data_IF_897133672332
#
_entry.id   IF_897133672332
#
_cell.length_a   1.000
_cell.length_b   1.000
_cell.length_c   1.000
_cell.angle_alpha   90.00
_cell.angle_beta   90.00
_cell.angle_gamma   90.00
#
_symmetry.space_group_name_H-M   'P 1'
#
loop_
_entity.id
_entity.type
_entity.pdbx_description
1 polymer ?
#
# COMPACT_ATOMS: atom_id res chain seq x y z
N UNK A 1 -8.32 -18.33 6.85
CA UNK A 1 -8.16 -16.50 7.09
C UNK A 1 -9.48 -16.04 6.73
N UNK A 2 -9.96 -15.23 7.15
CA UNK A 2 -10.71 -14.25 6.48
C UNK A 2 -10.82 -13.67 5.46
N UNK A 3 -9.47 -13.34 4.84
CA UNK A 3 -9.13 -12.54 3.80
C UNK A 3 -8.15 -13.12 3.23
N UNK A 4 -7.31 -13.20 2.15
CA UNK A 4 -6.52 -13.27 1.03
C UNK A 4 -6.15 -11.70 0.27
N UNK A 5 -4.73 -11.17 0.00
CA UNK A 5 -4.83 -10.29 -1.24
C UNK A 5 -3.58 -11.18 -1.70
N UNK A 6 -3.70 -11.21 -2.70
CA UNK A 6 -2.37 -11.59 -3.93
C UNK A 6 -2.37 -10.49 -4.73
N UNK A 7 -0.35 -9.90 -4.71
CA UNK A 7 -0.20 -8.90 -5.42
C UNK A 7 0.62 -9.37 -7.00
N UNK A 8 -0.32 -8.81 -7.88
CA UNK A 8 -0.14 -9.61 -9.49
C UNK A 8 0.39 -9.05 -10.47
N UNK A 9 -0.39 -7.38 -10.06
CA UNK A 9 0.85 -6.61 -10.89
C UNK A 9 0.18 -6.26 -12.50
N UNK A 10 -0.96 -7.03 -12.78
CA UNK A 10 -0.14 -7.58 -14.11
C UNK A 10 -2.07 -7.86 -14.98
N UNK A 11 -2.03 -7.62 -16.23
CA UNK A 11 -3.09 -8.37 -16.62
C UNK A 11 -3.38 -9.73 -17.94
N UNK A 12 -1.43 -9.55 -18.35
CA UNK A 12 -1.00 -10.71 -19.08
C UNK A 12 -0.06 -11.57 -18.38
N UNK A 13 -0.14 -13.06 -18.76
CA UNK A 13 1.03 -14.02 -18.65
C UNK A 13 3.03 -13.33 -19.17
N UNK A 14 2.71 -12.64 -20.08
CA UNK A 14 3.92 -12.04 -20.58
C UNK A 14 4.68 -11.15 -19.37
N UNK A 15 3.64 -10.07 -19.62
CA UNK A 15 3.86 -8.80 -18.62
C UNK A 15 3.97 -9.30 -16.84
N UNK A 16 3.17 -10.19 -16.20
CA UNK A 16 3.68 -11.22 -15.13
C UNK A 16 4.97 -11.66 -15.04
N UNK A 17 5.51 -12.46 -15.80
CA UNK A 17 6.63 -12.89 -16.17
C UNK A 17 7.93 -12.09 -16.26
N UNK A 18 7.63 -11.05 -17.16
CA UNK A 18 8.92 -9.99 -17.07
C UNK A 18 8.73 -9.14 -15.89
N UNK A 19 8.14 -8.81 -14.92
CA UNK A 19 7.73 -8.03 -13.62
C UNK A 19 8.22 -8.86 -12.25
N UNK A 20 7.57 -9.85 -12.37
CA UNK A 20 7.50 -11.11 -10.96
C UNK A 20 8.91 -12.07 -11.47
N UNK A 21 9.33 -12.39 -12.60
CA UNK A 21 10.80 -13.55 -12.87
C UNK A 21 10.31 -14.36 -11.59
N UNK A 22 9.56 -15.36 -12.05
CA UNK A 22 9.48 -16.48 -11.09
C UNK A 22 10.35 -17.30 -11.80
N UNK A 23 10.97 -17.81 -10.56
CA UNK A 23 11.79 -18.96 -10.33
C UNK A 23 11.57 -19.96 -11.03
N UNK A 24 10.62 -20.48 -11.01
CA UNK A 24 10.25 -21.73 -11.31
C UNK A 24 9.16 -20.89 -12.14
N UNK A 25 9.33 -21.33 -13.95
CA UNK A 25 8.45 -20.84 -14.90
C UNK A 25 7.52 -21.48 -15.59
N UNK A 26 6.96 -22.12 -14.47
CA UNK A 26 5.26 -22.69 -14.44
C UNK A 26 4.26 -22.02 -13.93
N UNK A 27 5.26 -21.23 -13.28
CA UNK A 27 3.98 -20.03 -12.51
C UNK A 27 4.26 -18.78 -12.75
N UNK A 28 3.11 -18.86 -13.89
CA UNK A 28 2.75 -17.45 -14.43
C UNK A 28 1.46 -17.13 -14.06
N UNK A 29 0.62 -15.88 -14.75
CA UNK A 29 -0.33 -15.48 -13.56
C UNK A 29 -1.99 -16.38 -13.72
N UNK A 30 -1.75 -16.83 -14.94
CA UNK A 30 -2.87 -17.90 -15.17
C UNK A 30 -2.48 -18.98 -14.29
N UNK A 31 -1.72 -19.73 -14.27
CA UNK A 31 -1.63 -21.03 -12.76
C UNK A 31 -1.50 -20.40 -12.01
N UNK A 32 -1.11 -18.97 -11.27
CA UNK A 32 -1.63 -18.16 -9.97
C UNK A 32 -3.12 -18.09 -9.89
N UNK A 33 -4.30 -17.55 -10.71
CA UNK A 33 -5.48 -17.55 -10.34
C UNK A 33 -6.41 -18.83 -10.56
N UNK A 34 -5.66 -19.42 -11.40
CA UNK A 34 -6.33 -21.32 -11.59
C UNK A 34 -6.92 -21.68 -10.39
N UNK A 35 -5.95 -21.36 -8.84
CA UNK A 35 -6.02 -21.74 -7.65
C UNK A 35 -7.39 -20.94 -7.14
N UNK A 36 -7.63 -20.21 -7.14
CA UNK A 36 -8.71 -18.90 -6.55
C UNK A 36 -9.74 -19.84 -6.57
N UNK A 37 -10.71 -20.28 -7.69
CA UNK A 37 -11.72 -21.02 -7.47
C UNK A 37 -11.47 -22.22 -6.84
N UNK A 38 -10.51 -22.84 -6.35
CA UNK A 38 -9.54 -24.28 -5.74
C UNK A 38 -10.33 -23.48 -3.96
N UNK A 39 -9.81 -22.34 -3.77
CA UNK A 39 -9.65 -21.71 -2.66
C UNK A 39 -10.85 -21.74 -2.20
N UNK A 40 -11.75 -21.02 -2.92
CA UNK A 40 -12.98 -20.34 -2.51
C UNK A 40 -13.79 -21.96 -2.37
N UNK A 41 -13.62 -23.36 -3.25
CA UNK A 41 -14.17 -23.77 -2.56
C UNK A 41 -14.05 -25.29 -1.72
N UNK A 42 -12.98 -24.55 -1.25
CA UNK A 42 -12.28 -24.76 0.23
C UNK A 42 -12.94 -24.07 1.54
N UNK A 43 -12.95 -23.35 1.20
CA UNK A 43 -13.29 -21.71 2.06
C UNK A 43 -14.81 -20.74 1.29
N UNK A 44 -15.86 -21.57 1.27
CA UNK A 44 -16.75 -20.14 0.79
C UNK A 44 -16.32 -18.63 1.00
N UNK A 45 -16.16 -18.65 2.60
CA UNK A 45 -16.56 -17.16 3.04
C UNK A 45 -15.11 -16.45 3.14
N UNK A 46 -14.26 -17.09 2.42
CA UNK A 46 -13.10 -16.05 1.83
C UNK A 46 -12.81 -14.91 1.05
N UNK A 47 -12.53 -14.18 1.55
CA UNK A 47 -12.67 -12.99 0.72
C UNK A 47 -11.12 -12.82 -0.29
N UNK A 48 -11.13 -12.95 -1.41
CA UNK A 48 -9.83 -12.58 -2.18
C UNK A 48 -10.07 -11.40 -2.97
N UNK A 49 -8.75 -10.35 -2.79
CA UNK A 49 -8.45 -10.16 -3.80
C UNK A 49 -7.31 -9.99 -4.44
N UNK A 50 -7.70 -9.48 -5.56
CA UNK A 50 -6.33 -9.10 -6.94
C UNK A 50 -5.75 -7.48 -6.33
N UNK A 51 -4.78 -7.60 -6.30
CA UNK A 51 -3.72 -6.11 -6.01
C UNK A 51 -3.29 -5.99 -7.15
N UNK A 52 -3.27 -4.59 -7.44
CA UNK A 52 -2.71 -4.01 -8.66
C UNK A 52 -2.05 -2.43 -8.62
N UNK A 53 -0.75 -2.93 -8.60
CA UNK A 53 0.10 -1.56 -8.43
C UNK A 53 0.59 -1.05 -9.72
N UNK A 54 0.03 0.30 -10.15
CA UNK A 54 0.20 0.74 -11.35
C UNK A 54 1.40 1.51 -11.42
N UNK A 55 2.05 0.95 -12.26
CA UNK A 55 3.56 1.60 -13.14
C UNK A 55 3.46 1.93 -13.94
N UNK A 56 3.46 3.55 -13.96
CA UNK A 56 3.88 4.44 -15.31
C UNK A 56 5.29 4.14 -16.03
N UNK A 57 5.52 4.81 -17.26
CA UNK A 57 6.76 5.12 -17.57
C UNK A 57 7.56 5.91 -17.17
N UNK A 58 8.84 5.71 -16.84
CA UNK A 58 9.99 5.85 -16.25
C UNK A 58 10.00 6.14 -14.79
N UNK A 59 8.59 5.32 -14.12
CA UNK A 59 9.08 4.93 -12.42
C UNK A 59 10.46 3.81 -12.47
N UNK A 60 10.96 4.05 -11.07
CA UNK A 60 12.06 2.96 -10.47
C UNK A 60 11.80 2.41 -9.49
N UNK A 61 12.84 1.28 -9.29
CA UNK A 61 13.12 0.64 -7.31
C UNK A 61 14.02 0.28 -7.61
N UNK A 62 14.94 0.75 -6.55
CA UNK A 62 16.36 0.62 -6.35
C UNK A 62 17.11 0.23 -7.53
N UNK A 63 17.27 1.69 -8.24
CA UNK A 63 17.90 1.91 -9.78
C UNK A 63 17.53 1.16 -11.06
N UNK A 64 16.21 0.58 -10.81
CA UNK A 64 16.11 -0.49 -12.14
C UNK A 64 14.55 0.19 -12.34
N UNK A 65 14.65 0.54 -13.74
CA UNK A 65 13.22 0.83 -14.28
C UNK A 65 12.21 -0.27 -14.62
N UNK A 66 10.68 0.13 -14.48
CA UNK A 66 9.79 -0.80 -13.78
C UNK A 66 9.05 -0.86 -15.12
N UNK A 67 8.54 -2.13 -16.09
CA UNK A 67 7.82 -2.27 -16.88
C UNK A 67 6.30 -1.06 -16.16
N UNK A 68 5.83 -0.29 -17.65
CA UNK A 68 4.93 -0.17 -17.82
C UNK A 68 3.58 -0.83 -18.06
N UNK A 69 2.63 -0.69 -16.85
CA UNK A 69 1.49 -1.97 -17.06
C UNK A 69 0.11 -0.83 -16.86
N UNK A 70 0.17 -0.10 -17.08
CA UNK A 70 -1.30 1.39 -17.31
C UNK A 70 -2.44 0.55 -18.80
N UNK A 71 -1.55 0.07 -20.02
CA UNK A 71 -2.47 -0.63 -20.10
C UNK A 71 -3.27 -1.82 -20.04
N UNK A 72 -3.17 -2.52 -19.14
CA UNK A 72 -3.25 -3.92 -18.74
C UNK A 72 -4.35 -3.64 -17.38
N UNK A 73 -4.94 -2.67 -17.07
CA UNK A 73 -5.39 -2.12 -16.03
C UNK A 73 -6.90 -3.05 -16.40
N UNK A 74 -7.51 -2.72 -17.24
CA UNK A 74 -8.77 -3.37 -17.72
C UNK A 74 -8.62 -4.66 -17.70
N UNK A 75 -7.94 -5.08 -18.70
CA UNK A 75 -7.45 -6.69 -18.65
C UNK A 75 -7.48 -7.36 -17.57
N UNK A 76 -6.46 -6.59 -16.44
CA UNK A 76 -6.30 -7.45 -14.95
C UNK A 76 -7.37 -7.33 -14.59
N UNK A 77 -8.57 -6.33 -14.47
CA UNK A 77 -9.91 -6.59 -14.14
C UNK A 77 -10.86 -7.47 -14.68
N UNK A 78 -11.06 -7.75 -15.83
CA UNK A 78 -11.51 -8.52 -16.66
C UNK A 78 -11.10 -10.18 -15.90
N UNK A 79 -9.55 -9.80 -15.71
CA UNK A 79 -9.24 -11.65 -15.53
C UNK A 79 -9.76 -11.86 -14.17
N UNK A 80 -9.76 -11.23 -13.38
CA UNK A 80 -10.03 -10.95 -11.79
C UNK A 80 -10.95 -11.34 -11.52
N UNK A 81 -12.13 -11.07 -12.50
CA UNK A 81 -13.41 -11.17 -12.38
C UNK A 81 -13.54 -12.39 -12.95
N UNK A 82 -12.93 -13.36 -13.97
CA UNK A 82 -13.15 -14.31 -14.66
C UNK A 82 -12.85 -15.18 -13.87
N UNK A 83 -11.47 -15.38 -12.96
CA UNK A 83 -11.41 -16.44 -11.90
C UNK A 83 -11.31 -16.30 -10.37
N UNK A 84 -12.92 -15.20 -10.40
CA UNK A 84 -13.71 -15.19 -9.19
C UNK A 84 -12.99 -14.47 -7.92
N UNK A 85 -12.30 -13.95 -8.10
CA UNK A 85 -12.00 -13.14 -7.00
C UNK A 85 -12.99 -11.79 -7.18
N UNK A 86 -13.40 -11.39 -5.05
CA UNK A 86 -14.18 -10.59 -4.82
C UNK A 86 -14.24 -9.33 -5.47
N UNK A 87 -12.68 -8.58 -5.20
CA UNK A 87 -12.24 -7.19 -5.97
C UNK A 87 -11.03 -7.32 -6.97
N UNK A 88 -10.80 -6.17 -7.29
CA UNK A 88 -9.45 -5.97 -7.85
C UNK A 88 -9.48 -4.24 -6.81
N UNK A 89 -7.76 -3.89 -6.27
CA UNK A 89 -7.70 -2.85 -5.75
C UNK A 89 -6.39 -2.52 -6.78
N UNK A 90 -6.91 -1.03 -7.28
CA UNK A 90 -5.77 -0.33 -7.97
C UNK A 90 -4.68 0.44 -6.82
N UNK A 91 -3.68 0.63 -7.01
CA UNK A 91 -2.92 1.66 -6.15
C UNK A 91 -1.48 1.99 -6.89
N UNK A 92 -1.22 3.48 -6.77
CA UNK A 92 -0.28 4.11 -7.55
C UNK A 92 0.92 3.66 -6.86
N UNK A 93 2.14 3.28 -7.89
CA UNK A 93 3.31 2.92 -7.23
C UNK A 93 4.04 4.04 -6.69
N UNK A 94 4.84 3.24 -5.43
CA UNK A 94 5.50 4.08 -4.42
C UNK A 94 7.40 3.68 -4.59
N UNK A 95 7.87 4.72 -4.44
CA UNK A 95 9.50 5.06 -4.97
C UNK A 95 9.83 4.56 -3.52
N UNK A 96 11.04 3.70 -3.33
CA UNK A 96 11.75 3.69 -2.22
C UNK A 96 12.73 4.88 -2.15
N UNK A 97 12.82 5.66 -1.22
CA UNK A 97 14.38 6.92 -0.43
C UNK A 97 15.40 5.75 -0.73
N UNK A 98 16.46 6.40 -1.11
CA UNK A 98 17.59 6.06 -0.38
C UNK A 98 17.67 6.14 1.37
N UNK A 99 18.02 5.11 1.97
CA UNK A 99 17.78 5.64 3.50
C UNK A 99 16.83 6.11 3.66
N UNK A 100 15.51 5.91 2.94
CA UNK A 100 14.54 7.14 3.96
C UNK A 100 13.34 6.36 3.17
N UNK A 101 12.01 6.44 3.44
CA UNK A 101 10.55 5.84 3.11
C UNK A 101 10.23 5.53 1.41
N UNK A 102 9.49 5.04 1.68
CA UNK A 102 8.46 4.94 0.25
C UNK A 102 7.22 5.96 0.30
N UNK A 103 8.07 6.73 -1.22
CA UNK A 103 6.87 7.54 -1.58
C UNK A 103 6.86 8.06 -2.43
N UNK A 104 5.33 9.18 -2.51
CA UNK A 104 4.42 9.22 -4.37
C UNK A 104 5.14 10.43 -4.81
N UNK A 105 6.40 10.03 -5.92
CA UNK A 105 6.32 11.73 -6.43
C UNK A 105 6.30 11.16 -7.69
N UNK A 106 5.06 11.79 -8.41
CA UNK A 106 5.39 11.15 -10.23
C UNK A 106 5.89 12.36 -10.74
N UNK A 107 6.02 13.16 -10.04
CA UNK A 107 7.34 14.38 -11.15
C UNK A 107 8.67 13.66 -11.36
N UNK A 108 9.07 13.14 -10.10
CA UNK A 108 10.29 12.26 -10.40
C UNK A 108 10.38 11.33 -11.75
N UNK A 109 8.84 10.80 -11.74
CA UNK A 109 9.07 9.69 -12.95
C UNK A 109 8.37 10.29 -14.46
N UNK A 110 7.72 10.96 -14.46
CA UNK A 110 7.27 11.44 -15.62
C UNK A 110 7.36 12.92 -15.65
N UNK A 111 7.19 13.66 -16.94
CA UNK A 111 7.35 15.11 -16.84
C UNK A 111 6.10 15.61 -17.44
N UNK A 112 5.35 14.85 -17.89
CA UNK A 112 3.53 15.16 -18.24
C UNK A 112 2.63 14.54 -17.16
N UNK A 113 3.09 14.31 -16.18
CA UNK A 113 1.60 13.91 -14.90
C UNK A 113 0.75 13.65 -15.36
N UNK A 114 0.15 15.10 -15.75
CA UNK A 114 -1.45 15.02 -15.85
C UNK A 114 -2.04 14.32 -16.96
N UNK A 115 -0.87 13.69 -17.83
CA UNK A 115 -1.69 12.92 -18.87
C UNK A 115 -1.43 11.88 -18.81
N UNK A 116 -0.28 10.90 -17.49
CA UNK A 116 -0.33 9.93 -17.21
C UNK A 116 -1.59 9.47 -16.12
N UNK A 117 -1.98 10.46 -15.10
CA UNK A 117 -3.50 10.62 -14.66
C UNK A 117 -4.46 10.47 -15.42
N UNK A 118 -4.39 10.97 -16.82
CA UNK A 118 -5.70 11.39 -17.41
C UNK A 118 -5.50 9.25 -17.93
N UNK A 119 -4.61 9.15 -18.15
CA UNK A 119 -4.19 7.82 -19.01
C UNK A 119 -5.15 6.66 -17.60
N UNK A 120 -4.47 6.76 -16.12
CA UNK A 120 -4.62 6.05 -15.64
C UNK A 120 -6.18 6.01 -15.27
N UNK A 121 -6.48 7.47 -14.92
CA UNK A 121 -8.53 7.67 -14.33
C UNK A 121 -9.24 7.01 -15.74
N UNK A 122 -8.43 6.90 -17.21
CA UNK A 122 -9.83 6.25 -18.07
C UNK A 122 -9.59 4.42 -18.60
N UNK A 123 -8.25 4.66 -17.58
CA UNK A 123 -8.41 3.06 -17.56
C UNK A 123 -8.99 2.33 -16.57
N UNK A 124 -9.00 3.09 -15.35
CA UNK A 124 -9.93 2.94 -13.88
C UNK A 124 -10.87 2.79 -14.32
N UNK A 125 -11.55 3.80 -14.95
CA UNK A 125 -12.84 3.99 -15.09
C UNK A 125 -13.49 2.49 -16.05
N UNK A 126 -12.93 2.13 -17.03
CA UNK A 126 -13.16 1.22 -17.72
C UNK A 126 -13.29 0.08 -16.57
N UNK A 127 -12.44 -0.28 -16.06
CA UNK A 127 -12.54 -1.25 -15.70
C UNK A 127 -13.19 -1.51 -14.07
N UNK A 128 -14.11 -0.01 -13.30
CA UNK A 128 -15.24 0.01 -12.67
C UNK A 128 -16.58 -0.17 -13.27
N UNK A 129 -16.44 -0.32 -14.38
CA UNK A 129 -17.55 -0.57 -15.37
C UNK A 129 -17.94 -1.92 -15.56
N UNK A 130 -16.79 -2.81 -14.76
CA UNK A 130 -16.84 -3.92 -14.92
C UNK A 130 -17.24 -4.67 -13.45
N UNK A 131 -17.73 -4.19 -12.41
CA UNK A 131 -18.10 -4.39 -11.05
C UNK A 131 -19.44 -4.55 -11.10
N UNK A 132 -19.95 -5.58 -10.23
CA UNK A 132 -21.44 -5.97 -10.03
C UNK A 132 -21.34 -6.62 -8.62
N UNK A 133 -23.12 -7.15 -8.53
CA UNK A 133 -22.61 -7.50 -7.06
C UNK A 133 -21.88 -8.91 -6.80
N UNK A 134 -20.85 -9.21 -7.58
CA UNK A 134 -19.72 -10.24 -7.17
C UNK A 134 -18.81 -9.84 -7.52
N UNK A 135 -18.48 -8.61 -7.64
CA UNK A 135 -16.65 -8.59 -8.10
C UNK A 135 -16.87 -6.81 -8.01
N UNK A 136 -16.10 -6.36 -7.23
CA UNK A 136 -15.49 -4.65 -7.19
C UNK A 136 -14.54 -4.25 -7.47
N UNK A 137 -14.43 -2.87 -8.01
CA UNK A 137 -13.26 -2.03 -8.52
C UNK A 137 -13.24 -1.57 -7.21
N UNK A 138 -11.58 -1.62 -6.79
CA UNK A 138 -11.58 -0.75 -5.52
C UNK A 138 -10.15 0.52 -5.83
N UNK A 139 -10.07 1.85 -5.45
CA UNK A 139 -9.39 2.53 -5.60
C UNK A 139 -8.62 2.74 -4.21
N UNK A 140 -7.35 2.69 -4.18
CA UNK A 140 -6.66 2.76 -2.88
C UNK A 140 -6.37 4.56 -2.65
N UNK A 141 -6.64 5.05 -1.07
CA UNK A 141 -6.68 6.60 -1.33
C UNK A 141 -5.68 6.88 -1.53
N UNK A 142 -4.11 6.11 -1.72
CA UNK A 142 -3.28 7.16 -2.73
C UNK A 142 -3.39 7.49 -3.91
N UNK A 143 -4.46 6.10 -4.42
CA UNK A 143 -4.60 6.76 -6.25
C UNK A 143 -5.56 7.53 -6.44
N UNK A 144 -6.68 7.58 -5.27
CA UNK A 144 -7.79 9.05 -5.64
C UNK A 144 -7.02 10.43 -5.65
N UNK A 145 -6.08 10.36 -3.94
CA UNK A 145 -5.08 11.74 -4.23
C UNK A 145 -4.28 12.17 -5.06
N UNK A 146 -3.69 10.85 -6.13
CA UNK A 146 -2.93 11.03 -6.90
C UNK A 146 -3.78 11.34 -8.14
N UNK A 147 -5.20 11.45 -8.01
CA UNK A 147 -6.14 11.95 -9.55
C UNK A 147 -7.05 13.32 -9.32
N UNK A 148 -6.64 13.34 -7.74
CA UNK A 148 -7.23 14.61 -7.22
C UNK A 148 -6.36 15.34 -7.32
N UNK A 149 -5.04 15.72 -7.27
CA UNK A 149 -3.82 16.15 -7.21
C UNK A 149 -3.51 17.09 -6.13
N UNK A 150 -3.76 16.50 -5.17
CA UNK A 150 -3.93 16.66 -3.39
C UNK A 150 -2.88 15.85 -2.58
N UNK A 151 -2.05 15.26 -3.44
CA UNK A 151 -1.86 14.15 -2.54
C UNK A 151 -0.63 14.82 -1.90
N UNK A 152 0.09 15.93 -2.10
CA UNK A 152 0.90 16.93 -1.42
C UNK A 152 0.51 17.65 0.31
N UNK A 153 -0.95 17.38 0.32
CA UNK A 153 -1.13 17.98 1.01
C UNK A 153 -1.27 16.48 2.45
N UNK A 154 -1.12 14.95 2.20
CA UNK A 154 -0.90 14.21 3.13
C UNK A 154 0.18 13.85 3.53
N UNK A 155 1.44 15.00 2.96
CA UNK A 155 3.06 14.55 3.40
C UNK A 155 2.59 16.03 4.57
N UNK A 156 2.17 16.18 5.09
CA UNK A 156 2.15 17.24 5.87
C UNK A 156 1.74 16.85 7.18
N UNK A 157 2.82 15.84 8.44
CA UNK A 157 2.61 15.26 9.67
C UNK A 157 2.70 16.05 10.65
N UNK A 158 1.76 15.99 11.86
CA UNK A 158 2.29 16.52 13.08
C UNK A 158 3.91 15.99 13.85
N UNK A 159 4.41 16.78 14.33
CA UNK A 159 5.66 16.27 14.91
C UNK A 159 5.46 14.63 15.69
N UNK A 160 4.65 14.73 16.26
CA UNK A 160 4.50 12.86 16.53
C UNK A 160 3.68 12.26 15.50
N UNK A 161 4.41 11.09 15.50
CA UNK A 161 3.34 10.55 14.92
C UNK A 161 2.87 8.87 15.62
N UNK A 162 1.68 9.71 15.83
CA UNK A 162 0.54 8.97 17.30
C UNK A 162 0.33 7.24 16.65
N UNK A 163 0.24 7.03 14.99
CA UNK A 163 0.18 6.10 14.60
C UNK A 163 1.03 5.19 14.68
N UNK A 164 2.88 5.40 15.02
CA UNK A 164 3.12 4.14 15.23
C UNK A 164 2.94 3.50 16.43
N UNK A 165 2.66 4.63 17.24
CA UNK A 165 1.85 3.24 18.70
C UNK A 165 0.73 2.01 18.49
N UNK A 166 0.00 2.54 17.03
CA UNK A 166 -1.11 1.69 16.76
C UNK A 166 -1.26 0.63 15.85
N UNK A 167 0.41 0.95 14.98
CA UNK A 167 0.37 0.27 14.05
C UNK A 167 2.22 -0.18 13.74
N UNK A 168 2.54 -0.70 13.34
CA UNK A 168 4.29 -1.40 13.45
C UNK A 168 4.25 -2.11 12.37
N UNK A 169 5.34 -2.60 11.59
CA UNK A 169 5.80 -3.56 10.82
C UNK A 169 6.75 -4.16 11.11
N UNK A 170 6.62 -5.63 11.24
CA UNK A 170 7.92 -7.08 11.72
C UNK A 170 8.19 -7.19 10.44
N UNK A 171 9.38 -7.48 9.99
CA UNK A 171 9.76 -7.83 8.25
C UNK A 171 10.96 -8.99 9.04
N UNK A 172 11.30 -9.92 8.29
CA UNK A 172 12.74 -10.65 8.37
C UNK A 172 13.83 -9.78 9.01
N UNK A 173 13.85 -8.58 8.57
CA UNK A 173 15.39 -7.82 9.11
C UNK A 173 15.18 -7.07 10.20
N UNK A 174 13.60 -6.40 10.76
CA UNK A 174 13.78 -5.83 12.14
C UNK A 174 12.16 -5.65 12.24
N UNK A 175 11.68 -5.15 13.53
CA UNK A 175 10.61 -4.39 13.78
C UNK A 175 10.57 -2.88 13.46
N UNK A 176 9.58 -2.54 12.51
CA UNK A 176 10.17 -0.75 12.23
C UNK A 176 8.45 0.02 12.56
N UNK A 177 8.54 1.23 12.77
CA UNK A 177 7.51 1.91 13.43
C UNK A 177 6.08 2.28 12.53
N UNK A 178 6.82 1.92 11.20
CA UNK A 178 5.92 2.20 10.21
C UNK A 178 6.32 1.17 8.87
N UNK A 179 4.77 1.13 8.25
CA UNK A 179 5.46 0.27 6.42
C UNK A 179 6.20 1.38 5.61
N UNK A 180 6.10 1.92 5.37
CA UNK A 180 6.86 3.33 4.69
C UNK A 180 8.05 3.43 5.25
N UNK A 181 8.93 3.36 6.43
CA UNK A 181 9.71 3.20 6.43
C UNK A 181 10.48 1.88 6.95
N UNK A 182 10.15 0.90 6.56
CA UNK A 182 10.63 -0.26 6.89
C UNK A 182 11.75 -0.78 6.68
N UNK A 183 12.88 -0.80 6.96
CA UNK A 183 14.36 -1.20 6.91
C UNK A 183 14.95 -0.17 7.17
N UNK A 184 14.51 0.93 7.27
CA UNK A 184 15.12 2.51 7.62
C UNK A 184 15.25 2.50 9.27
N UNK A 185 16.84 2.31 9.18
CA UNK A 185 17.67 2.44 11.02
C UNK A 185 16.82 3.33 11.61
N UNK A 186 16.36 4.27 11.38
CA UNK A 186 15.95 5.68 12.26
C UNK A 186 14.50 5.07 12.88
N UNK A 187 13.70 3.73 11.93
CA UNK A 187 12.59 4.22 12.01
C UNK A 187 12.63 2.44 13.01
N UNK A 188 13.86 2.29 13.17
CA UNK A 188 13.52 0.30 13.96
C UNK A 188 13.34 0.54 15.45
N UNK A 189 12.37 -0.59 15.44
CA UNK A 189 12.08 -0.36 17.25
C UNK A 189 12.62 -1.86 17.68
N UNK A 190 12.73 -2.61 16.81
CA UNK A 190 13.63 -4.11 17.35
C UNK A 190 13.73 -5.03 16.07
N UNK A 191 14.86 -6.17 16.39
CA UNK A 191 14.56 -7.50 15.55
C UNK A 191 14.10 -8.05 15.11
N UNK A 192 14.10 -8.93 14.41
CA UNK A 192 12.40 -9.91 14.05
C UNK A 192 12.34 -10.32 15.29
N UNK A 193 13.06 -10.56 16.33
CA UNK A 193 12.19 -11.25 17.21
C UNK A 193 11.41 -10.61 18.18
N UNK A 194 10.93 -9.06 17.99
CA UNK A 194 10.87 -7.90 19.23
C UNK A 194 9.82 -8.30 19.82
N UNK A 195 8.92 -9.64 19.50
CA UNK A 195 8.00 -10.12 20.67
C UNK A 195 7.77 -11.51 20.76
N UNK A 196 9.18 -12.25 20.76
CA UNK A 196 9.06 -13.74 20.58
C UNK A 196 8.99 -14.04 22.22
N UNK A 197 9.31 -12.92 23.28
CA UNK A 197 9.12 -13.00 24.97
C UNK A 197 8.84 -12.23 25.14
N UNK A 198 8.35 -12.09 26.86
CA UNK A 198 8.19 -10.84 27.90
C UNK A 198 9.09 -9.82 27.79
N UNK A 199 10.52 -10.25 27.67
CA UNK A 199 11.83 -9.30 27.67
C UNK A 199 11.76 -8.42 26.53
N UNK A 200 11.70 -9.41 25.01
CA UNK A 200 11.81 -9.11 24.03
C UNK A 200 10.88 -7.59 23.79
N UNK A 201 9.39 -7.89 24.18
CA UNK A 201 8.20 -7.05 24.36
C UNK A 201 8.62 -5.91 25.04
N UNK A 202 8.96 -6.17 25.87
CA UNK A 202 9.51 -5.20 26.93
C UNK A 202 10.55 -3.93 26.23
N UNK A 203 11.48 -4.50 25.79
CA UNK A 203 12.34 -3.80 24.99
C UNK A 203 11.93 -3.20 24.35
N UNK A 204 10.95 -3.51 23.44
CA UNK A 204 10.83 -3.07 21.88
C UNK A 204 9.54 -1.80 22.35
N UNK A 205 8.74 -2.41 23.59
CA UNK A 205 8.16 -0.69 24.13
C UNK A 205 8.60 -0.24 24.40
N UNK A 206 9.99 0.15 25.30
CA UNK A 206 10.81 1.24 25.37
C UNK A 206 11.29 1.82 24.36
N UNK A 207 11.62 1.09 23.02
CA UNK A 207 11.85 1.81 21.73
C UNK A 207 10.65 2.28 20.87
N UNK A 208 9.41 1.69 21.75
CA UNK A 208 8.09 2.69 21.07
C UNK A 208 8.27 3.56 21.77
N UNK A 209 8.23 3.80 22.89
CA UNK A 209 8.26 5.16 23.80
C UNK A 209 9.26 6.20 23.69
N UNK A 210 10.82 5.89 23.50
CA UNK A 210 11.17 6.86 23.09
C UNK A 210 11.22 7.07 21.35
N UNK A 211 10.78 6.34 20.38
CA UNK A 211 10.69 6.57 19.37
C UNK A 211 9.44 7.51 19.16
N UNK A 212 8.00 7.77 19.92
CA UNK A 212 7.33 9.07 20.18
C UNK A 212 7.39 10.30 20.35
N UNK A 213 9.14 10.36 21.16
CA UNK A 213 9.48 11.61 21.58
C UNK A 213 10.48 12.15 20.37
N UNK A 214 11.24 10.89 20.10
CA UNK A 214 12.44 11.38 19.09
C UNK A 214 12.17 11.36 17.71
N UNK A 215 11.31 10.44 16.68
CA UNK A 215 11.12 10.34 15.53
C UNK A 215 9.99 11.23 14.95
N UNK A 216 10.47 12.80 14.70
CA UNK A 216 10.09 13.75 14.34
C UNK A 216 9.26 13.43 12.89
N UNK A 217 7.80 13.00 12.78
CA UNK A 217 7.08 13.19 11.68
C UNK A 217 6.63 13.92 10.89
N UNK A 218 6.95 15.43 10.92
CA UNK A 218 6.86 16.45 10.27
C UNK A 218 8.42 16.72 9.43
N UNK A 219 9.14 15.93 9.59
CA UNK A 219 10.51 16.12 9.00
C UNK A 219 10.73 14.81 8.29
N UNK A 220 10.66 13.64 9.15
CA UNK A 220 10.96 12.43 8.37
C UNK A 220 9.53 11.68 7.76
N UNK A 221 8.75 12.32 7.47
CA UNK A 221 7.62 12.21 6.57
C UNK A 221 7.41 13.34 5.71
N UNK A 222 8.21 13.85 5.40
CA UNK A 222 7.53 15.19 4.85
C UNK A 222 7.87 15.25 3.44
N UNK A 223 7.82 13.64 2.48
CA UNK A 223 7.43 13.25 1.04
C UNK A 223 6.40 11.81 1.48
N UNK A 224 6.48 11.44 2.19
CA UNK A 224 5.20 10.50 2.54
C UNK A 224 4.38 10.22 2.46
N UNK A 225 3.21 10.25 1.33
CA UNK A 225 1.42 10.32 1.41
C UNK A 225 1.14 9.19 2.44
N UNK A 226 0.82 9.76 3.56
CA UNK A 226 0.49 9.24 4.64
C UNK A 226 -0.70 8.80 4.69
N UNK A 227 -1.27 7.36 4.70
CA UNK A 227 -3.00 6.75 4.95
C UNK A 227 -3.68 6.98 6.06
N UNK A 228 -2.48 7.69 7.41
CA UNK A 228 -3.08 8.09 8.20
C UNK A 228 -2.99 9.17 8.19
N UNK A 229 -2.91 10.05 8.04
CA UNK A 229 -2.42 11.68 7.61
C UNK A 229 -3.62 12.70 8.70
N UNK A 230 -4.41 12.06 8.34
CA UNK A 230 -6.23 12.59 9.10
C UNK A 230 -6.26 12.11 10.60
N UNK A 231 -6.14 10.83 10.40
CA UNK A 231 -6.37 10.03 11.91
C UNK A 231 -5.14 10.64 12.74
N UNK A 232 -3.72 10.83 12.26
CA UNK A 232 -2.62 11.70 13.26
C UNK A 232 -2.97 12.71 13.32
N UNK A 233 -3.51 13.33 12.89
CA UNK A 233 -3.91 14.99 12.94
C UNK A 233 -5.16 14.74 14.16
N UNK A 234 -5.83 13.94 13.55
CA UNK A 234 -7.33 14.03 14.72
C UNK A 234 -7.02 13.44 15.94
N UNK A 235 -5.95 12.64 16.27
CA UNK A 235 -5.24 12.21 17.78
C UNK A 235 -4.51 13.33 18.63
N UNK A 236 -3.87 14.44 17.47
CA UNK A 236 -3.19 15.14 17.61
C UNK A 236 -4.22 16.62 18.29
N UNK A 237 -5.36 16.72 17.87
CA UNK A 237 -5.81 17.54 18.27
C UNK A 237 -6.83 17.45 19.23
N UNK A 238 -7.11 16.10 19.47
CA UNK A 238 -7.82 15.23 20.79
C UNK A 238 -6.80 15.65 22.05
N UNK A 239 -5.39 15.31 21.64
CA UNK A 239 -4.55 15.51 22.63
C UNK A 239 -4.47 17.10 23.07
N UNK A 240 -4.52 18.14 22.20
CA UNK A 240 -4.25 19.34 22.35
C UNK A 240 -5.81 19.91 23.20
N UNK A 241 -6.75 19.69 22.84
CA UNK A 241 -8.01 19.82 23.10
C UNK A 241 -9.18 18.55 23.83
N UNK A 242 -8.40 18.10 25.09
CA UNK A 242 -9.20 17.00 25.78
C UNK A 242 -10.27 17.09 26.27
N UNK A 243 -10.81 18.23 26.76
CA UNK A 243 -12.60 18.73 26.55
C UNK A 243 -13.68 18.70 25.05
N UNK A 244 -13.03 18.12 23.86
CA UNK A 244 -13.47 18.06 22.69
C UNK A 244 -14.06 16.49 23.31
N UNK A 245 -16.14 16.51 22.90
CA UNK A 245 -16.81 15.77 22.94
C UNK A 245 -16.36 14.79 21.75
N UNK A 246 -16.14 13.63 21.43
CA UNK A 246 -15.78 12.26 20.83
C UNK A 246 -17.32 11.98 19.76
N UNK A 247 -17.63 12.98 19.21
CA UNK A 247 -19.36 12.22 18.51
C UNK A 247 -18.89 10.83 17.64
N UNK A 248 -19.77 9.92 18.42
CA UNK A 248 -19.14 8.58 17.59
C UNK A 248 -20.10 7.99 16.78
N UNK A 249 -20.31 8.31 15.25
CA UNK A 249 -21.02 7.71 15.02
C UNK A 249 -21.50 6.60 14.97
N UNK A 250 -22.51 6.00 15.21
CA UNK A 250 -23.38 5.37 15.45
C UNK A 250 -23.45 4.81 13.41
N UNK A 251 -22.23 3.51 13.15
CA UNK A 251 -22.60 2.83 12.03
C UNK A 251 -22.50 1.53 12.08
#
# INVERSE_FOLDING_TARGET
PDWIRLSLDTGSNELFVAMHKPVNKKWDLDAVCEWIPKLKEANGDVRVGFSYIIVWGGASREEHVLNENIHEIVMAAERAKSYKFDYIAFKPILERQKDGAEVMDPQKSERELSKVVERIRTEVDKAKELADASFEVVESTNLKLLEEGNWEESTRQPKTCHMQALRQVLTPTGLFNCPAHRGVEKARLGTSTAYSGQEDAAKTGRALAESLDTFDASHECREVTCLYHTSNWWIEDLIENPEKEIELSEE
#
